data_IF_502766251591
#
_entry.id   IF_502766251591
#
_cell.length_a   1.000
_cell.length_b   1.000
_cell.length_c   1.000
_cell.angle_alpha   90.00
_cell.angle_beta   90.00
_cell.angle_gamma   90.00
#
_symmetry.space_group_name_H-M   'P 1'
#
loop_
_entity.id
_entity.type
_entity.pdbx_description
1 polymer ?
#
# COMPACT_ATOMS: atom_id res chain seq x y z
N UNK A 1 -11.20 16.66 23.66
CA UNK A 1 -9.55 16.09 24.02
C UNK A 1 -9.00 17.42 24.18
N UNK A 2 -8.18 17.82 25.30
CA UNK A 2 -7.69 18.86 25.67
C UNK A 2 -6.47 19.20 24.98
N UNK A 3 -6.02 19.27 24.00
CA UNK A 3 -4.45 19.74 22.97
C UNK A 3 -3.94 19.86 24.07
N UNK A 4 -2.73 19.03 24.46
CA UNK A 4 -1.21 19.04 25.21
C UNK A 4 -0.66 19.88 24.19
N UNK A 5 -0.62 21.02 24.77
CA UNK A 5 0.80 21.86 24.36
C UNK A 5 2.46 21.29 24.01
N UNK A 6 3.50 21.43 23.50
CA UNK A 6 4.57 20.67 23.13
C UNK A 6 5.25 20.91 24.35
N UNK A 7 4.87 22.77 25.10
CA UNK A 7 5.58 22.61 25.96
C UNK A 7 4.81 22.48 26.98
N UNK A 8 3.66 22.07 27.47
CA UNK A 8 3.51 21.33 28.77
C UNK A 8 3.53 19.88 28.61
N UNK A 9 3.98 19.16 27.41
CA UNK A 9 4.24 17.66 27.48
C UNK A 9 5.65 18.05 27.53
N UNK A 10 6.71 18.57 27.56
CA UNK A 10 7.86 19.13 27.79
C UNK A 10 8.12 19.14 29.15
N UNK A 11 7.43 19.92 29.79
CA UNK A 11 7.67 20.19 31.15
C UNK A 11 6.94 19.11 31.97
N UNK A 12 6.52 18.58 31.67
CA UNK A 12 5.60 16.76 32.02
C UNK A 12 6.94 16.08 32.22
N UNK A 13 7.29 15.67 30.90
CA UNK A 13 8.55 14.86 30.74
C UNK A 13 9.69 15.11 31.30
N UNK A 14 10.09 16.76 31.58
CA UNK A 14 10.81 16.72 32.56
C UNK A 14 10.90 16.81 33.87
N UNK A 15 9.81 16.99 34.46
CA UNK A 15 9.38 16.79 35.75
C UNK A 15 9.44 15.36 35.82
N UNK A 16 9.11 14.05 35.06
CA UNK A 16 9.58 12.81 35.20
C UNK A 16 10.95 12.25 35.43
N UNK A 17 11.99 13.40 35.02
CA UNK A 17 13.26 13.05 35.49
C UNK A 17 14.02 13.04 34.06
N UNK A 18 13.28 13.19 32.77
CA UNK A 18 13.80 12.57 31.47
C UNK A 18 14.46 13.53 31.42
N UNK A 19 15.82 13.28 30.56
CA UNK A 19 16.74 14.67 29.97
C UNK A 19 16.28 15.44 29.05
N UNK A 20 16.71 16.57 29.10
CA UNK A 20 15.52 17.46 28.85
C UNK A 20 15.88 18.04 27.21
N UNK A 21 17.03 17.22 26.85
CA UNK A 21 17.29 16.44 25.05
C UNK A 21 16.34 15.74 24.58
N UNK A 22 16.44 14.88 25.58
CA UNK A 22 15.37 13.84 25.03
C UNK A 22 13.78 14.15 25.26
N UNK A 23 13.63 14.71 26.48
CA UNK A 23 11.93 15.68 26.28
C UNK A 23 11.62 16.46 25.60
N UNK A 24 12.51 17.50 25.01
CA UNK A 24 12.70 18.19 23.78
C UNK A 24 12.11 17.36 22.93
N UNK A 25 13.12 16.33 22.14
CA UNK A 25 13.46 15.74 21.06
C UNK A 25 11.98 14.91 21.05
N UNK A 26 11.06 14.60 22.05
CA UNK A 26 10.08 13.76 22.42
C UNK A 26 8.74 14.64 22.41
N UNK A 27 8.59 15.85 22.92
CA UNK A 27 7.79 16.70 23.19
C UNK A 27 7.43 17.15 21.61
N UNK A 28 8.16 17.58 20.56
CA UNK A 28 8.49 18.30 19.38
C UNK A 28 7.79 17.31 18.57
N UNK A 29 8.22 15.90 18.26
CA UNK A 29 7.84 14.21 17.23
C UNK A 29 6.25 14.18 18.28
N UNK A 30 6.20 14.16 19.42
CA UNK A 30 4.75 13.89 19.79
C UNK A 30 3.61 15.03 19.20
N UNK A 31 3.91 16.11 19.38
CA UNK A 31 3.13 17.93 18.64
C UNK A 31 3.10 18.00 17.58
N UNK A 32 4.36 17.01 17.20
CA UNK A 32 4.48 17.47 15.39
C UNK A 32 4.34 15.86 14.12
N UNK A 33 4.02 15.01 15.69
CA UNK A 33 4.02 13.36 14.86
C UNK A 33 2.40 13.28 13.93
N UNK A 34 1.31 14.71 14.28
CA UNK A 34 0.15 14.55 13.65
C UNK A 34 0.26 14.90 12.33
N UNK A 35 1.45 15.46 12.06
CA UNK A 35 1.46 15.22 10.82
C UNK A 35 2.02 14.35 9.97
N UNK A 36 3.00 13.84 10.47
CA UNK A 36 4.19 12.31 9.88
C UNK A 36 2.93 11.19 9.90
N UNK A 37 1.48 11.40 11.16
CA UNK A 37 0.89 10.08 10.72
C UNK A 37 0.02 10.54 10.04
N UNK A 38 -0.63 11.31 9.80
CA UNK A 38 -1.42 12.13 8.86
C UNK A 38 -0.75 11.71 7.30
N UNK A 39 0.03 12.16 6.75
CA UNK A 39 0.82 11.80 5.70
C UNK A 39 0.69 10.74 5.56
N UNK A 40 1.38 9.49 6.56
CA UNK A 40 1.27 8.33 5.79
C UNK A 40 -0.10 7.80 6.13
N UNK A 41 -0.82 8.64 6.88
CA UNK A 41 -2.10 7.73 6.28
C UNK A 41 -3.03 7.89 4.97
N UNK A 42 -2.26 9.13 4.70
CA UNK A 42 -3.21 9.47 3.05
C UNK A 42 -2.07 8.56 2.05
N UNK A 43 -0.68 8.67 2.14
CA UNK A 43 0.05 7.58 1.71
C UNK A 43 0.00 5.98 1.58
N UNK A 44 -0.74 5.41 2.42
CA UNK A 44 -1.32 4.15 2.72
C UNK A 44 -2.03 3.81 1.53
N UNK A 45 -3.74 4.63 1.65
CA UNK A 45 -4.51 3.95 0.88
C UNK A 45 -3.88 4.34 -0.77
N UNK A 46 -3.27 5.10 -1.14
CA UNK A 46 -3.00 6.05 -2.78
C UNK A 46 -1.95 4.59 -2.98
N UNK A 47 -1.04 4.18 -2.18
CA UNK A 47 0.11 3.36 -2.55
C UNK A 47 -0.89 1.67 -2.51
N UNK A 48 -1.54 1.32 -1.66
CA UNK A 48 -2.91 0.40 -2.10
C UNK A 48 -3.56 0.58 -2.95
N UNK A 49 -4.21 1.80 -3.84
CA UNK A 49 -4.72 1.83 -5.24
C UNK A 49 -3.49 1.48 -6.11
N UNK A 50 -2.64 2.22 -6.47
CA UNK A 50 -1.92 2.29 -7.16
C UNK A 50 -1.36 0.48 -7.47
N UNK A 51 -0.94 0.04 -6.39
CA UNK A 51 -0.63 -1.64 -6.33
C UNK A 51 -1.93 -2.57 -6.91
N UNK A 52 -3.36 -2.30 -5.93
CA UNK A 52 -4.49 -2.51 -6.89
C UNK A 52 -4.33 -2.52 -8.29
N UNK A 53 -4.58 -1.71 -8.74
CA UNK A 53 -4.13 -1.14 -10.50
C UNK A 53 -3.79 -1.48 -10.89
N UNK A 54 -2.39 -1.97 -10.73
CA UNK A 54 -1.59 -2.67 -11.58
C UNK A 54 -1.55 -4.26 -11.32
N UNK A 55 -2.11 -4.71 -10.39
CA UNK A 55 -2.49 -6.30 -10.41
C UNK A 55 -3.58 -6.13 -11.21
N UNK A 56 -4.48 -5.22 -11.11
CA UNK A 56 -5.78 -5.64 -11.88
C UNK A 56 -5.55 -5.17 -13.64
N UNK A 57 -4.69 -4.76 -14.00
CA UNK A 57 -3.86 -4.64 -15.21
C UNK A 57 -3.06 -6.21 -15.70
N UNK A 58 -2.38 -6.53 -14.88
CA UNK A 58 -1.75 -7.75 -15.30
C UNK A 58 -2.83 -9.01 -15.08
N UNK A 59 -3.61 -8.94 -14.46
CA UNK A 59 -4.61 -10.01 -14.41
C UNK A 59 -5.40 -9.73 -15.62
N UNK A 60 -5.63 -8.95 -16.06
CA UNK A 60 -6.51 -8.90 -17.40
C UNK A 60 -5.99 -9.29 -18.62
N UNK A 61 -4.29 -8.51 -18.70
CA UNK A 61 -3.46 -9.80 -19.92
C UNK A 61 -3.47 -10.62 -19.93
N UNK A 62 -3.14 -11.30 -18.84
CA UNK A 62 -3.36 -12.99 -18.48
C UNK A 62 -4.06 -13.28 -19.11
N UNK A 63 -5.26 -12.88 -18.44
CA UNK A 63 -6.92 -13.46 -18.69
C UNK A 63 -7.04 -13.74 -20.40
N UNK A 64 -6.06 -12.46 -20.80
CA UNK A 64 -6.64 -12.29 -22.61
C UNK A 64 -5.61 -13.42 -23.21
N UNK A 65 -4.13 -13.15 -23.07
CA UNK A 65 -3.53 -14.37 -23.05
C UNK A 65 -3.96 -15.55 -22.98
N UNK A 66 -4.80 -16.32 -21.83
CA UNK A 66 -5.45 -17.53 -21.51
C UNK A 66 -6.46 -17.90 -22.27
N UNK A 67 -7.08 -16.45 -23.11
CA UNK A 67 -8.28 -17.04 -23.66
C UNK A 67 -7.88 -17.27 -25.37
N UNK A 68 -6.91 -16.58 -25.51
CA UNK A 68 -6.35 -16.43 -27.15
C UNK A 68 -5.46 -18.08 -27.29
N UNK A 69 -4.87 -18.70 -26.48
CA UNK A 69 -4.54 -20.00 -26.19
C UNK A 69 -5.32 -20.88 -26.35
N UNK A 70 -6.45 -20.76 -25.43
CA UNK A 70 -7.68 -21.71 -25.30
C UNK A 70 -8.51 -21.89 -26.65
N UNK A 71 -8.06 -20.72 -27.45
CA UNK A 71 -8.72 -20.61 -28.88
C UNK A 71 -7.92 -21.23 -29.80
N UNK A 72 -6.37 -21.20 -29.46
CA UNK A 72 -5.04 -21.88 -30.62
C UNK A 72 -5.41 -23.02 -30.24
N UNK A 73 -5.84 -23.57 -29.20
CA UNK A 73 -5.85 -25.27 -28.86
C UNK A 73 -7.09 -25.46 -29.65
N UNK A 74 -8.05 -24.91 -29.29
CA UNK A 74 -9.22 -25.80 -30.04
C UNK A 74 -9.55 -25.64 -31.42
N UNK A 75 -8.85 -24.82 -31.81
CA UNK A 75 -8.45 -24.54 -33.42
C UNK A 75 -7.66 -26.00 -33.67
N UNK A 76 -6.10 -26.28 -33.06
CA UNK A 76 -5.82 -27.35 -33.68
C UNK A 76 -6.03 -28.51 -33.40
N UNK A 77 -6.90 -28.78 -32.36
CA UNK A 77 -7.68 -30.17 -32.13
C UNK A 77 -8.81 -30.14 -33.11
N UNK A 78 -9.19 -28.92 -33.52
CA UNK A 78 -10.26 -29.44 -34.62
C UNK A 78 -9.64 -29.93 -36.23
N UNK A 79 -8.35 -29.11 -36.32
CA UNK A 79 -7.57 -29.35 -37.47
C UNK A 79 -6.66 -31.16 -37.53
N UNK A 80 -6.57 -31.55 -36.05
CA UNK A 80 -5.90 -32.82 -36.21
C UNK A 80 -6.97 -33.70 -36.27
N UNK A 81 -8.29 -33.64 -35.78
CA UNK A 81 -9.83 -34.71 -36.46
C UNK A 81 -9.92 -34.89 -37.90
N UNK A 82 -9.68 -33.18 -38.39
CA UNK A 82 -9.82 -33.57 -40.07
C UNK A 82 -8.59 -34.36 -40.74
N UNK A 83 -7.29 -34.21 -40.09
CA UNK A 83 -6.64 -35.18 -40.61
C UNK A 83 -6.29 -36.47 -40.45
N UNK A 84 -7.13 -36.52 -39.14
CA UNK A 84 -7.46 -38.23 -38.81
C UNK A 84 -8.80 -38.89 -39.36
N UNK A 85 -9.29 -38.25 -40.13
CA UNK A 85 -10.65 -38.96 -40.34
C UNK A 85 -10.66 -38.92 -41.64
N UNK A 86 -9.53 -38.49 -42.61
CA UNK A 86 -8.67 -39.09 -44.11
C UNK A 86 -7.87 -40.11 -44.10
#
# INVERSE_FOLDING_TARGET
MQKVNENDLYNELVRLGMNKILASDLATRFYHNGITIKDLEIVKPEFQGFVRDEINIVKGEIKSLKTEFESKLKLHNWMIGIVLAY
#
